data_IF_901133202908
#
_entry.id   IF_901133202908
#
_cell.length_a   1.000
_cell.length_b   1.000
_cell.length_c   1.000
_cell.angle_alpha   90.00
_cell.angle_beta   90.00
_cell.angle_gamma   90.00
#
_symmetry.space_group_name_H-M   'P 1'
#
loop_
_entity.id
_entity.type
_entity.pdbx_description
1 polymer ?
#
# COMPACT_ATOMS: atom_id res chain seq x y z
N UNK A 1 22.96 24.44 24.84
CA UNK A 1 22.55 24.79 23.75
C UNK A 1 22.82 23.48 22.89
N UNK A 2 21.39 22.59 22.39
CA UNK A 2 21.38 21.72 21.56
C UNK A 2 21.32 22.14 20.20
N UNK A 3 22.55 21.74 19.60
CA UNK A 3 22.17 22.19 17.91
C UNK A 3 21.60 20.39 17.01
N UNK A 4 21.06 20.78 15.78
CA UNK A 4 20.33 20.20 14.33
C UNK A 4 21.41 19.14 14.45
N UNK A 5 20.58 17.93 14.52
CA UNK A 5 21.79 16.41 14.00
C UNK A 5 22.69 15.74 15.34
N UNK A 6 22.21 16.27 16.33
CA UNK A 6 22.77 15.53 17.77
C UNK A 6 22.23 14.38 18.24
N UNK A 7 22.14 13.63 16.69
CA UNK A 7 21.22 12.07 17.36
C UNK A 7 22.61 10.84 17.93
N UNK A 8 23.83 11.53 18.72
CA UNK A 8 24.54 10.72 19.32
C UNK A 8 24.10 10.95 20.78
N UNK A 9 23.63 11.69 21.79
CA UNK A 9 23.42 11.71 23.29
C UNK A 9 22.28 11.11 23.55
N UNK A 10 21.41 10.14 22.70
CA UNK A 10 20.61 9.27 24.06
C UNK A 10 20.68 7.61 23.25
N UNK A 11 21.78 6.99 23.01
CA UNK A 11 22.01 5.96 24.14
C UNK A 11 21.34 6.22 25.04
N UNK A 12 20.22 5.00 25.26
CA UNK A 12 19.85 4.70 26.62
C UNK A 12 20.75 4.32 26.90
N UNK A 13 21.43 4.22 28.38
CA UNK A 13 22.31 3.79 29.17
C UNK A 13 21.32 2.19 29.33
N UNK A 14 20.04 1.84 29.26
CA UNK A 14 19.14 1.17 29.75
C UNK A 14 18.00 0.06 29.25
N UNK A 15 18.04 1.01 28.02
CA UNK A 15 17.32 0.07 27.08
C UNK A 15 17.75 -0.89 25.91
N UNK A 16 16.72 -1.36 25.64
CA UNK A 16 17.53 -2.56 24.59
C UNK A 16 17.73 -1.83 22.88
N UNK A 17 18.67 -2.27 22.32
CA UNK A 17 18.76 -1.56 20.75
C UNK A 17 16.88 -1.47 20.23
N UNK A 18 16.42 -2.72 20.38
CA UNK A 18 14.79 -2.56 19.96
C UNK A 18 14.34 -1.75 20.55
N UNK A 19 14.32 -1.17 21.55
CA UNK A 19 13.32 -0.11 22.17
C UNK A 19 13.73 0.75 21.74
N UNK A 20 14.97 1.25 21.45
CA UNK A 20 15.43 2.46 20.95
C UNK A 20 14.87 2.52 19.95
N UNK A 21 14.91 1.23 18.87
CA UNK A 21 14.58 1.36 17.85
C UNK A 21 12.69 1.72 17.49
N UNK A 22 11.98 0.68 18.02
CA UNK A 22 10.81 0.99 18.77
C UNK A 22 10.17 2.23 18.58
N UNK A 23 11.09 3.29 19.64
CA UNK A 23 10.94 4.38 19.92
C UNK A 23 10.66 5.28 18.78
N UNK A 24 12.15 5.34 18.19
CA UNK A 24 12.55 6.28 16.35
C UNK A 24 11.66 5.70 15.60
N UNK A 25 11.01 4.78 15.58
CA UNK A 25 10.20 4.24 14.96
C UNK A 25 8.60 4.92 14.77
N UNK A 26 8.51 4.88 15.86
CA UNK A 26 7.40 5.69 16.44
C UNK A 26 6.76 7.19 16.10
N UNK A 27 8.51 7.59 16.60
CA UNK A 27 8.41 9.29 16.50
C UNK A 27 8.12 9.50 15.02
N UNK A 28 9.13 9.01 14.02
CA UNK A 28 9.22 8.63 12.79
C UNK A 28 7.83 8.69 11.78
N UNK A 29 6.95 7.74 12.23
CA UNK A 29 5.41 7.61 11.32
C UNK A 29 4.96 8.96 12.43
N UNK A 30 4.97 9.80 13.22
CA UNK A 30 4.06 10.93 13.72
C UNK A 30 4.61 11.55 13.11
N UNK A 31 5.59 11.87 12.79
CA UNK A 31 6.08 13.10 11.82
C UNK A 31 5.87 13.04 10.09
N UNK A 32 5.91 11.37 9.38
CA UNK A 32 5.54 11.52 8.60
C UNK A 32 4.06 11.60 8.13
N UNK A 33 3.21 11.17 9.33
CA UNK A 33 1.62 11.30 9.22
C UNK A 33 1.32 13.00 9.77
N UNK A 34 1.91 13.16 10.02
CA UNK A 34 1.38 14.47 10.38
C UNK A 34 0.56 14.75 11.53
N UNK A 35 0.61 13.56 12.58
CA UNK A 35 -0.41 13.35 13.44
C UNK A 35 0.53 12.99 14.59
N UNK A 36 0.33 13.82 15.72
CA UNK A 36 1.14 13.59 17.11
C UNK A 36 0.53 12.84 17.73
N UNK A 37 -0.72 12.48 17.84
CA UNK A 37 -1.22 11.57 18.97
C UNK A 37 -1.42 10.39 17.89
N UNK A 38 -0.85 9.76 17.18
CA UNK A 38 -0.81 8.47 16.29
C UNK A 38 -0.02 7.56 17.55
N UNK A 39 -0.56 6.36 17.59
CA UNK A 39 -0.51 5.44 18.45
C UNK A 39 0.48 4.56 18.01
N UNK A 40 1.57 3.99 17.86
CA UNK A 40 2.49 2.94 17.69
C UNK A 40 2.30 1.76 18.20
N UNK A 41 1.68 0.11 18.24
CA UNK A 41 2.36 -0.48 19.12
C UNK A 41 2.70 -1.45 18.04
N UNK A 42 3.91 -2.70 18.77
CA UNK A 42 4.56 -3.37 18.21
C UNK A 42 3.76 -4.72 18.34
N UNK A 43 3.86 -5.55 17.90
CA UNK A 43 2.92 -7.01 18.14
C UNK A 43 3.36 -8.13 17.02
N UNK A 44 3.38 -9.64 17.53
CA UNK A 44 3.48 -10.75 16.66
C UNK A 44 2.12 -10.67 15.62
N UNK A 45 1.16 -10.08 16.00
CA UNK A 45 -0.19 -10.21 14.75
C UNK A 45 0.21 -9.46 13.76
N UNK A 46 -1.24 -9.68 12.68
CA UNK A 46 -0.52 -8.69 11.31
C UNK A 46 -0.39 -7.71 11.22
N UNK A 47 0.15 -6.46 10.74
CA UNK A 47 0.04 -5.30 10.74
C UNK A 47 -1.40 -4.58 10.26
N UNK A 48 -1.65 -3.68 10.69
CA UNK A 48 -2.56 -2.83 10.91
C UNK A 48 -2.54 -1.72 10.94
N UNK A 49 -3.35 -0.91 10.36
CA UNK A 49 -4.06 0.65 10.70
C UNK A 49 -5.65 0.75 10.94
N UNK A 50 -5.53 1.41 12.14
CA UNK A 50 -7.32 1.79 12.54
C UNK A 50 -7.50 3.07 12.87
N UNK A 51 -8.40 3.97 12.85
CA UNK A 51 -8.03 5.44 13.18
C UNK A 51 -7.08 5.87 13.52
N UNK A 52 -6.54 6.11 14.86
CA UNK A 52 -5.34 6.91 14.98
C UNK A 52 -4.29 5.69 15.70
N UNK A 53 -4.61 4.34 15.29
CA UNK A 53 -3.60 3.51 16.07
C UNK A 53 -3.16 2.58 14.99
N UNK A 54 -1.89 2.74 15.25
CA UNK A 54 -0.83 1.64 14.21
C UNK A 54 -0.27 0.62 14.73
N UNK A 55 -0.42 -0.52 14.12
CA UNK A 55 0.79 -2.26 15.19
C UNK A 55 1.01 -2.79 13.72
N UNK A 56 2.43 -2.26 14.26
CA UNK A 56 3.83 -2.76 13.57
C UNK A 56 3.91 -4.49 14.11
N UNK A 57 4.92 -5.38 13.15
CA UNK A 57 5.17 -6.49 13.26
C UNK A 57 6.34 -6.34 14.53
N UNK A 58 6.67 -7.44 15.76
CA UNK A 58 7.41 -7.32 16.41
C UNK A 58 8.76 -7.81 15.65
N UNK A 59 9.79 -7.00 16.06
CA UNK A 59 11.08 -7.46 15.51
C UNK A 59 11.72 -8.69 16.61
N UNK A 60 12.69 -9.59 15.83
CA UNK A 60 12.97 -10.90 16.12
C UNK A 60 14.37 -10.44 16.76
N UNK A 61 14.75 -10.98 17.98
CA UNK A 61 15.75 -11.28 19.29
C UNK A 61 17.06 -10.42 18.64
N UNK A 62 17.25 -11.50 17.38
CA UNK A 62 18.58 -10.94 16.61
C UNK A 62 18.35 -10.33 14.90
N UNK A 63 17.34 -8.91 15.29
CA UNK A 63 17.20 -7.99 13.89
C UNK A 63 18.31 -8.27 12.67
N UNK A 64 17.56 -8.59 11.60
CA UNK A 64 18.49 -8.39 10.54
C UNK A 64 18.10 -7.10 9.62
N UNK A 65 19.30 -6.02 9.22
CA UNK A 65 19.59 -5.21 8.45
C UNK A 65 17.60 -5.05 7.53
N UNK A 66 17.65 -6.18 7.47
CA UNK A 66 15.98 -6.55 6.30
C UNK A 66 15.16 -6.72 7.00
N UNK A 67 14.95 -7.01 8.67
CA UNK A 67 13.88 -7.15 9.41
C UNK A 67 13.30 -5.77 9.73
N UNK A 68 14.59 -4.78 9.84
CA UNK A 68 14.43 -3.35 10.17
C UNK A 68 14.13 -2.59 9.15
N UNK A 69 13.82 -2.91 7.92
CA UNK A 69 13.86 -2.22 6.52
C UNK A 69 12.34 -2.38 6.65
N UNK A 70 11.95 -3.48 6.32
CA UNK A 70 10.78 -4.14 5.86
C UNK A 70 9.63 -3.08 7.41
N UNK A 71 10.10 -3.46 8.77
CA UNK A 71 9.20 -3.02 9.91
C UNK A 71 9.13 -1.49 9.32
N UNK A 72 10.34 -1.01 9.24
CA UNK A 72 10.21 0.51 8.07
C UNK A 72 9.39 1.29 7.64
N UNK A 73 9.37 0.30 6.43
CA UNK A 73 8.76 0.12 5.17
C UNK A 73 7.21 0.32 5.64
N UNK A 74 6.74 -1.16 6.27
CA UNK A 74 5.36 -0.76 6.93
C UNK A 74 5.18 0.44 7.52
N UNK A 75 5.99 0.71 8.59
CA UNK A 75 5.64 2.17 9.30
C UNK A 75 5.28 3.59 8.36
N UNK A 76 6.28 3.32 7.29
CA UNK A 76 6.30 4.39 6.30
C UNK A 76 5.32 4.64 5.44
N UNK A 77 4.61 3.40 5.18
CA UNK A 77 3.10 2.93 3.61
C UNK A 77 2.05 3.47 4.84
N UNK A 78 1.69 2.65 6.50
CA UNK A 78 0.68 2.95 7.44
C UNK A 78 0.81 4.85 7.35
N UNK A 79 1.92 5.85 7.84
CA UNK A 79 2.29 7.23 7.98
C UNK A 79 1.52 7.83 6.61
N UNK A 80 2.00 7.28 5.51
CA UNK A 80 1.92 7.92 4.29
C UNK A 80 0.49 7.50 3.77
N UNK A 81 -0.03 6.87 4.05
CA UNK A 81 -1.81 6.60 4.17
C UNK A 81 -2.14 7.31 5.18
N UNK A 82 -2.25 7.38 6.49
CA UNK A 82 -3.18 8.81 7.06
C UNK A 82 -2.53 10.25 6.81
N UNK A 83 -1.51 10.40 6.35
CA UNK A 83 -1.16 11.60 5.69
C UNK A 83 -1.69 12.25 4.31
N UNK A 84 -1.97 11.29 3.60
CA UNK A 84 -1.92 11.71 1.89
C UNK A 84 -3.54 10.81 1.81
N UNK A 85 -3.92 10.24 1.91
CA UNK A 85 -5.34 9.38 2.35
C UNK A 85 -6.20 10.15 2.46
N UNK A 86 -7.53 10.75 1.78
CA UNK A 86 -8.77 11.14 1.93
C UNK A 86 -9.95 10.01 2.13
N UNK A 87 -10.15 9.72 3.16
CA UNK A 87 -11.03 8.30 3.25
C UNK A 87 -12.78 8.43 2.83
N UNK A 88 -12.80 9.82 2.91
CA UNK A 88 -14.31 10.17 2.49
C UNK A 88 -14.17 10.50 1.04
N UNK A 89 -13.17 10.72 0.26
CA UNK A 89 -12.90 11.00 -1.08
C UNK A 89 -13.16 9.27 -1.45
N UNK A 90 -12.31 8.70 -1.23
CA UNK A 90 -11.68 7.31 -1.41
C UNK A 90 -13.39 6.56 -1.12
N UNK A 91 -13.90 6.79 -0.08
CA UNK A 91 -15.61 5.87 -0.39
C UNK A 91 -16.34 6.33 -1.06
N UNK A 92 -16.22 7.45 -1.30
CA UNK A 92 -17.36 8.55 -2.49
C UNK A 92 -17.37 7.75 -4.42
N UNK A 93 -15.50 7.58 -4.46
CA UNK A 93 -15.34 6.94 -5.51
C UNK A 93 -15.26 6.01 -5.94
N UNK A 94 -15.53 5.10 -5.06
CA UNK A 94 -15.02 3.29 -5.27
C UNK A 94 -16.25 2.79 -6.20
N UNK A 95 -15.27 2.30 -6.46
CA UNK A 95 -16.51 0.89 -7.46
C UNK A 95 -16.80 0.02 -6.67
N UNK A 96 -18.56 -0.04 -7.01
CA UNK A 96 -18.92 -1.55 -6.10
C UNK A 96 -19.15 -3.06 -6.81
N UNK A 97 -18.48 -3.60 -7.67
CA UNK A 97 -17.57 -4.70 -8.14
C UNK A 97 -16.40 -5.18 -7.06
N UNK A 98 -16.74 -6.07 -6.66
CA UNK A 98 -15.66 -6.38 -5.57
C UNK A 98 -14.38 -6.52 -5.93
N UNK A 99 -14.14 -7.27 -7.75
CA UNK A 99 -12.63 -7.15 -8.03
C UNK A 99 -12.33 -5.57 -8.25
N UNK A 100 -13.13 -4.51 -8.94
CA UNK A 100 -12.83 -3.34 -9.31
C UNK A 100 -12.68 -2.66 -7.91
N UNK A 101 -13.46 -2.95 -7.02
CA UNK A 101 -13.06 -2.45 -5.49
C UNK A 101 -11.75 -2.66 -5.10
N UNK A 102 -11.07 -3.89 -5.15
CA UNK A 102 -9.82 -4.53 -4.96
C UNK A 102 -8.55 -4.21 -5.46
N UNK A 103 -9.04 -3.42 -6.70
CA UNK A 103 -7.74 -2.96 -7.85
C UNK A 103 -7.63 -1.97 -7.07
N UNK A 104 -9.12 -1.03 -6.92
CA UNK A 104 -8.86 0.75 -6.56
C UNK A 104 -8.02 0.94 -5.59
N UNK A 105 -8.71 0.27 -4.26
CA UNK A 105 -7.89 0.05 -3.49
C UNK A 105 -6.31 -0.24 -3.21
N UNK A 106 -6.01 -1.07 -4.05
CA UNK A 106 -4.32 -1.39 -4.12
C UNK A 106 -3.73 -0.02 -5.11
N UNK A 107 -4.09 0.51 -5.57
CA UNK A 107 -3.55 1.24 -6.99
C UNK A 107 -3.88 2.51 -5.99
N UNK A 108 -4.69 3.02 -5.43
CA UNK A 108 -5.00 3.97 -3.65
C UNK A 108 -3.38 4.18 -2.93
N UNK A 109 -3.45 2.81 -2.60
CA UNK A 109 -2.38 2.27 -2.11
C UNK A 109 -0.93 2.57 -2.84
N UNK A 110 -0.78 2.44 -3.52
CA UNK A 110 0.26 2.55 -4.31
C UNK A 110 0.54 3.79 -4.60
N UNK A 111 -0.33 4.94 -4.85
CA UNK A 111 -0.86 6.16 -4.66
C UNK A 111 0.10 6.90 -3.83
N UNK A 112 -0.46 6.71 -2.38
CA UNK A 112 0.13 7.18 -1.37
C UNK A 112 1.68 6.69 -1.20
N UNK A 113 2.11 5.72 -1.21
CA UNK A 113 3.42 5.19 -1.72
C UNK A 113 4.29 5.62 -2.45
N UNK A 114 3.82 6.55 -3.46
CA UNK A 114 4.18 6.86 -4.11
C UNK A 114 4.92 8.03 -3.88
N UNK A 115 3.94 8.84 -3.36
CA UNK A 115 3.95 10.26 -3.07
C UNK A 115 5.03 10.24 -1.93
N UNK A 116 5.25 9.21 -0.59
CA UNK A 116 6.45 9.46 -0.20
C UNK A 116 7.63 8.76 -0.75
N UNK A 117 7.29 7.84 -1.48
CA UNK A 117 8.98 7.56 -1.79
C UNK A 117 9.70 8.69 -3.29
N UNK A 118 8.48 9.57 -4.13
CA UNK A 118 8.94 10.61 -4.85
C UNK A 118 9.96 11.64 -4.05
N UNK A 119 9.88 11.58 -2.54
CA UNK A 119 9.80 12.93 -1.87
C UNK A 119 11.10 12.54 -0.98
N UNK A 120 11.09 11.32 -0.69
CA UNK A 120 12.30 10.53 0.79
C UNK A 120 12.57 9.58 0.37
N UNK A 121 14.16 9.06 -0.23
CA UNK A 121 14.81 7.97 -1.14
C UNK A 121 14.98 7.43 0.07
N UNK A 122 14.92 7.34 1.48
CA UNK A 122 15.19 6.22 2.17
C UNK A 122 13.39 6.05 2.51
N UNK A 123 12.68 6.48 2.64
CA UNK A 123 11.15 6.28 2.41
C UNK A 123 10.89 5.08 1.40
N UNK A 124 11.36 5.78 0.16
CA UNK A 124 11.20 4.67 -1.04
C UNK A 124 11.91 3.20 -0.74
N UNK A 125 13.29 2.92 0.04
CA UNK A 125 14.29 2.13 0.03
C UNK A 125 13.63 0.95 0.54
N UNK A 126 13.26 1.07 1.86
CA UNK A 126 11.81 0.85 3.16
C UNK A 126 10.57 -0.09 2.43
N UNK A 127 10.09 1.14 2.08
CA UNK A 127 8.78 0.34 1.43
C UNK A 127 9.31 -0.51 -0.17
N UNK A 128 10.63 -0.41 -0.93
CA UNK A 128 10.68 -1.41 -1.49
C UNK A 128 11.35 -2.71 -0.73
N UNK A 129 11.91 -2.42 0.25
CA UNK A 129 12.09 -3.99 0.99
C UNK A 129 10.97 -4.67 1.73
N UNK A 130 10.11 -3.63 1.65
CA UNK A 130 8.63 -4.04 2.33
C UNK A 130 7.88 -5.01 1.49
N UNK A 131 8.00 -4.27 0.61
CA UNK A 131 7.02 -4.97 -1.49
C UNK A 131 7.87 -6.51 -1.51
N UNK A 132 8.98 -6.25 -1.46
CA UNK A 132 9.88 -7.43 -1.44
C UNK A 132 9.58 -8.66 -0.69
N UNK A 133 9.36 -8.42 0.18
CA UNK A 133 9.07 -9.18 1.65
C UNK A 133 7.45 -9.30 1.51
N UNK A 134 6.59 -8.90 0.78
CA UNK A 134 5.07 -8.98 0.66
C UNK A 134 4.97 -10.10 -0.61
N UNK A 135 5.89 -9.53 -1.38
CA UNK A 135 5.78 -10.80 -2.71
C UNK A 135 6.38 -12.06 -2.32
N UNK A 136 7.54 -11.84 -2.30
CA UNK A 136 8.01 -12.97 -1.53
C UNK A 136 7.64 -14.27 -1.03
N UNK A 137 6.98 -13.97 -0.30
CA UNK A 137 6.12 -14.30 0.98
C UNK A 137 4.36 -15.49 0.67
N UNK A 138 4.25 -14.67 -0.40
CA UNK A 138 3.06 -15.05 -1.41
C UNK A 138 3.47 -15.95 -2.38
N UNK A 139 4.80 -16.00 -2.46
CA UNK A 139 4.90 -17.55 -3.33
C UNK A 139 4.50 -17.14 -5.21
N UNK A 140 4.77 -15.81 -5.35
CA UNK A 140 3.97 -15.39 -6.29
C UNK A 140 5.51 -15.44 -7.66
N UNK A 141 6.59 -16.10 -7.45
CA UNK A 141 7.13 -16.67 -8.37
C UNK A 141 7.25 -17.77 -9.51
N UNK A 142 6.12 -18.41 -8.68
CA UNK A 142 6.27 -20.00 -8.96
C UNK A 142 5.15 -20.04 -9.85
N UNK A 143 3.92 -18.56 -10.39
CA UNK A 143 2.78 -18.46 -11.17
C UNK A 143 3.50 -18.42 -12.43
N UNK A 144 2.55 -19.44 -13.17
CA UNK A 144 2.33 -19.83 -14.97
C UNK A 144 1.15 -19.07 -15.17
N UNK A 145 0.14 -19.30 -14.68
CA UNK A 145 -1.12 -18.74 -15.18
C UNK A 145 -1.91 -17.33 -14.60
N UNK A 146 -2.71 -16.60 -15.04
CA UNK A 146 -3.25 -15.46 -15.27
C UNK A 146 -4.29 -15.99 -13.77
N UNK A 147 -4.91 -17.22 -13.74
CA UNK A 147 -6.05 -17.46 -12.95
C UNK A 147 -5.76 -17.41 -11.54
N UNK A 148 -4.35 -17.75 -11.46
CA UNK A 148 -3.53 -17.74 -9.55
C UNK A 148 -2.90 -16.25 -9.47
N UNK A 149 -2.99 -15.01 -10.56
CA UNK A 149 -2.56 -14.39 -10.45
C UNK A 149 -2.96 -12.71 -10.17
N UNK A 150 -3.20 -12.62 -8.90
CA UNK A 150 -3.76 -11.42 -8.58
C UNK A 150 -3.81 -10.24 -9.32
N UNK A 151 -4.42 -9.72 -9.98
CA UNK A 151 -4.63 -8.65 -10.90
C UNK A 151 -3.96 -7.15 -10.32
N UNK A 152 -5.26 -7.10 -9.00
CA UNK A 152 -4.77 -6.02 -7.93
C UNK A 152 -3.44 -6.14 -7.61
N UNK A 153 -2.94 -7.19 -7.68
CA UNK A 153 -1.16 -6.63 -7.31
C UNK A 153 -0.58 -6.35 -8.40
N UNK A 154 -0.63 -6.64 -9.58
CA UNK A 154 0.19 -6.07 -10.84
C UNK A 154 0.09 -5.47 -11.34
N UNK A 155 -1.50 -4.30 -10.91
CA UNK A 155 -1.80 -3.00 -11.55
C UNK A 155 -1.36 -2.35 -10.50
N UNK A 156 -0.94 -2.69 -9.26
CA UNK A 156 -0.37 -1.51 -8.03
C UNK A 156 1.28 -1.75 -8.22
N UNK A 157 1.51 -2.72 -8.33
CA UNK A 157 2.97 -2.83 -9.07
C UNK A 157 3.09 -1.92 -10.12
N UNK A 158 2.87 -2.28 -10.95
CA UNK A 158 2.03 -0.90 -12.38
C UNK A 158 2.43 0.20 -12.38
N UNK A 159 1.30 0.44 -11.41
CA UNK A 159 1.30 2.25 -11.46
C UNK A 159 2.42 2.25 -10.15
N UNK A 160 3.22 1.62 -9.10
CA UNK A 160 4.21 1.98 -8.79
C UNK A 160 5.25 2.54 -9.39
N UNK A 161 5.73 1.72 -10.12
CA UNK A 161 6.33 1.44 -11.11
C UNK A 161 6.70 3.18 -12.43
N UNK A 162 5.34 3.44 -12.27
CA UNK A 162 5.06 4.37 -13.29
C UNK A 162 5.51 5.63 -12.47
N UNK A 163 4.73 6.04 -11.46
CA UNK A 163 4.58 6.73 -10.88
C UNK A 163 6.47 6.93 -9.71
N UNK A 164 6.95 6.45 -9.86
CA UNK A 164 8.22 6.54 -8.67
C UNK A 164 9.17 5.98 -9.39
N UNK A 165 9.27 5.60 -10.98
CA UNK A 165 10.32 5.09 -11.79
C UNK A 165 11.39 3.90 -11.46
N UNK A 166 10.57 3.22 -10.36
CA UNK A 166 11.29 2.41 -9.80
C UNK A 166 11.25 0.97 -10.23
N UNK A 167 12.32 0.47 -10.30
CA UNK A 167 11.89 -1.03 -10.94
C UNK A 167 10.39 -2.03 -10.04
N UNK A 168 9.90 -2.69 -10.42
CA UNK A 168 9.24 -4.10 -9.71
C UNK A 168 9.93 -4.25 -8.55
N UNK A 169 9.47 -4.51 -7.91
CA UNK A 169 10.52 -6.48 -6.79
C UNK A 169 10.97 -7.43 -7.29
N UNK A 170 12.01 -8.02 -7.00
CA UNK A 170 12.34 -9.06 -8.05
C UNK A 170 11.11 -10.27 -8.27
N UNK A 171 10.75 -10.64 -6.33
CA UNK A 171 9.86 -10.99 -6.10
C UNK A 171 8.06 -10.80 -6.56
N UNK A 172 7.65 -10.11 -7.55
CA UNK A 172 6.82 -9.49 -8.29
C UNK A 172 7.14 -9.64 -9.51
N UNK A 173 8.40 -9.30 -10.15
CA UNK A 173 8.20 -9.55 -11.65
C UNK A 173 7.91 -10.49 -12.36
N UNK A 174 7.25 -11.70 -12.51
CA UNK A 174 6.97 -12.42 -12.89
C UNK A 174 5.17 -11.85 -12.76
N UNK A 175 4.73 -11.68 -11.83
CA UNK A 175 3.50 -11.24 -12.06
C UNK A 175 3.24 -10.23 -12.74
N UNK A 176 3.45 -9.07 -12.52
CA UNK A 176 3.56 -8.12 -13.79
C UNK A 176 3.80 -8.36 -15.07
N UNK A 177 4.90 -9.09 -15.37
CA UNK A 177 5.18 -9.59 -17.12
C UNK A 177 4.24 -10.76 -17.43
N UNK A 178 3.08 -11.18 -16.32
CA UNK A 178 1.72 -12.17 -16.63
C UNK A 178 0.83 -10.84 -17.40
N UNK A 179 1.00 -10.16 -16.74
CA UNK A 179 -0.35 -8.67 -16.75
C UNK A 179 -0.27 -7.91 -17.79
N UNK A 180 1.31 -7.38 -17.57
CA UNK A 180 1.56 -6.16 -18.24
C UNK A 180 0.99 -6.05 -19.94
N UNK A 181 1.09 -6.91 -20.55
CA UNK A 181 1.04 -7.00 -22.15
C UNK A 181 -0.63 -6.53 -22.03
N UNK A 182 -1.25 -7.01 -21.50
CA UNK A 182 -3.13 -7.05 -21.46
C UNK A 182 -3.66 -5.38 -20.99
N UNK A 183 -2.61 -5.25 -19.68
CA UNK A 183 -2.67 -4.01 -19.30
C UNK A 183 -2.60 -2.57 -20.05
N UNK A 184 -1.49 -2.83 -20.83
CA UNK A 184 -0.92 -1.78 -21.66
C UNK A 184 -1.90 -1.87 -22.93
N UNK A 185 -2.46 -2.86 -23.33
CA UNK A 185 -3.37 -3.01 -24.37
C UNK A 185 -4.88 -2.25 -23.88
N UNK A 186 -5.14 -2.23 -23.03
CA UNK A 186 -6.38 -1.64 -22.29
C UNK A 186 -6.09 -0.38 -21.73
N UNK A 187 -5.70 -0.21 -20.75
CA UNK A 187 -5.06 1.18 -19.90
C UNK A 187 -4.08 2.08 -20.10
N UNK A 188 -2.89 2.08 -21.33
CA UNK A 188 -1.64 2.50 -21.10
C UNK A 188 -2.14 4.13 -21.29
N UNK A 189 -3.34 4.48 -21.72
CA UNK A 189 -3.63 5.87 -21.96
C UNK A 189 -3.48 6.70 -20.70
N UNK A 190 -4.25 5.69 -19.65
CA UNK A 190 -5.08 6.09 -18.33
C UNK A 190 -3.79 6.04 -17.26
N UNK A 191 -2.79 5.35 -17.66
CA UNK A 191 -1.41 4.83 -16.83
C UNK A 191 -0.64 5.91 -16.88
N UNK A 192 -0.61 6.41 -18.19
CA UNK A 192 0.30 7.78 -18.42
C UNK A 192 -0.37 8.98 -17.96
N UNK A 193 -1.12 8.98 -17.50
CA UNK A 193 -2.16 10.57 -16.97
C UNK A 193 -2.00 10.23 -15.69
N UNK A 194 -1.76 8.96 -14.93
CA UNK A 194 -1.58 9.01 -13.41
C UNK A 194 -0.61 10.11 -12.44
N UNK A 195 0.38 10.17 -13.58
CA UNK A 195 1.46 11.02 -13.02
C UNK A 195 1.50 12.62 -12.58
N UNK A 196 0.29 12.93 -13.18
CA UNK A 196 0.35 14.62 -13.32
C UNK A 196 -1.09 14.32 -12.41
N UNK A 197 -1.72 13.40 -11.68
CA UNK A 197 -2.84 13.72 -10.72
C UNK A 197 -2.46 13.28 -9.62
N UNK A 198 -1.15 12.66 -9.22
CA UNK A 198 -0.88 11.84 -8.06
C UNK A 198 -0.60 12.61 -6.70
N UNK A 199 -0.54 14.47 -6.70
CA UNK A 199 -1.01 15.01 -5.47
C UNK A 199 -2.55 15.37 -5.48
N UNK A 200 -3.70 14.80 -6.39
CA UNK A 200 -4.93 15.01 -6.21
C UNK A 200 -5.95 14.04 -5.87
N UNK A 201 -5.97 13.45 -4.80
CA UNK A 201 -6.68 11.84 -4.72
C UNK A 201 -8.26 12.10 -5.42
N UNK A 202 -9.01 13.05 -5.97
CA UNK A 202 -9.81 13.16 -6.34
C UNK A 202 -9.76 12.82 -7.96
N UNK A 203 -9.11 13.77 -8.41
CA UNK A 203 -8.34 13.54 -9.74
C UNK A 203 -7.50 12.34 -10.31
N UNK A 204 -7.21 11.87 -9.35
CA UNK A 204 -6.74 10.71 -9.76
C UNK A 204 -7.40 9.13 -9.70
N UNK A 205 -8.34 9.42 -8.62
CA UNK A 205 -9.31 8.26 -8.51
C UNK A 205 -10.04 8.41 -9.64
N UNK A 206 -10.42 9.37 -10.19
CA UNK A 206 -11.58 9.52 -11.81
C UNK A 206 -11.00 8.62 -12.73
N UNK A 207 -9.35 9.02 -13.05
CA UNK A 207 -8.96 8.41 -13.37
C UNK A 207 -8.80 6.94 -13.70
N UNK A 208 -8.77 6.02 -12.00
CA UNK A 208 -8.46 5.13 -11.97
C UNK A 208 -9.88 4.38 -12.16
N UNK A 209 -11.00 5.20 -12.38
CA UNK A 209 -12.45 4.31 -12.51
C UNK A 209 -12.43 4.37 -14.10
N UNK A 210 -11.92 5.69 -14.84
CA UNK A 210 -11.60 5.19 -16.52
C UNK A 210 -10.93 4.23 -16.77
N UNK A 211 -9.73 3.76 -15.95
CA UNK A 211 -8.99 2.79 -16.40
C UNK A 211 -9.81 1.02 -16.21
N UNK A 212 -10.54 1.21 -15.08
CA UNK A 212 -10.93 0.41 -14.91
C UNK A 212 -12.45 -0.35 -15.97
N UNK A 213 -13.04 1.06 -16.39
CA UNK A 213 -14.04 0.63 -17.18
C UNK A 213 -13.15 0.28 -18.93
N UNK A 214 -12.47 0.48 -19.26
CA UNK A 214 -11.57 0.45 -20.48
C UNK A 214 -11.25 -1.01 -20.39
N UNK A 215 -10.88 -1.61 -19.07
CA UNK A 215 -10.50 -2.99 -18.62
C UNK A 215 -11.55 -3.89 -18.61
N UNK A 216 -13.05 -3.47 -19.00
CA UNK A 216 -14.71 -4.14 -19.43
C UNK A 216 -14.62 -4.98 -17.59
N UNK A 217 -13.85 -4.73 -16.97
CA UNK A 217 -13.84 -4.96 -15.33
C UNK A 217 -15.15 -4.28 -14.73
N UNK A 218 -15.74 -2.64 -15.23
CA UNK A 218 -17.02 -2.47 -15.23
C UNK A 218 -18.40 -2.74 -15.57
N UNK A 219 -18.09 -4.33 -16.32
CA UNK A 219 -19.35 -4.83 -16.89
C UNK A 219 -19.38 -6.02 -15.87
N UNK A 220 -19.02 -6.53 -14.68
CA UNK A 220 -19.20 -7.30 -13.88
C UNK A 220 -19.71 -6.53 -12.46
N UNK A 221 -20.01 -5.09 -12.85
CA UNK A 221 -20.78 -3.66 -12.18
C UNK A 221 -22.71 -4.41 -12.19
N UNK A 222 -22.84 -4.54 -12.89
CA UNK A 222 -24.40 -5.21 -13.13
C UNK A 222 -24.82 -6.11 -12.66
N UNK A 223 -24.04 -7.57 -12.59
CA UNK A 223 -24.27 -8.59 -12.52
C UNK A 223 -24.08 -9.17 -11.31
N UNK A 224 -23.45 -8.69 -10.28
CA UNK A 224 -23.87 -8.99 -8.59
C UNK A 224 -24.95 -8.52 -7.73
N UNK A 225 -26.23 -8.03 -8.78
CA UNK A 225 -27.25 -7.62 -8.08
C UNK A 225 -28.29 -8.18 -8.64
N UNK A 226 -28.25 -9.85 -9.38
CA UNK A 226 -29.41 -10.78 -8.86
C UNK A 226 -29.38 -11.58 -7.82
N UNK A 227 -30.18 -11.59 -7.35
CA UNK A 227 -31.08 -12.55 -6.21
C UNK A 227 -30.26 -12.68 -5.33
N UNK A 228 -31.20 -11.34 -4.30
CA UNK A 228 -31.29 -11.81 -2.86
C UNK A 228 -32.84 -10.82 -1.96
N UNK A 229 -33.40 -10.34 -2.82
CA UNK A 229 -34.88 -10.06 -2.18
C UNK A 229 -36.02 -11.25 -2.97
N UNK A 230 -36.97 -11.74 -2.03
CA UNK A 230 -37.92 -12.11 -2.69
C UNK A 230 -37.70 -14.33 -1.74
N UNK A 231 -37.75 -13.93 -0.36
CA UNK A 231 -39.08 -15.34 -0.53
C UNK A 231 -39.54 -14.78 1.00
N UNK A 232 -40.84 -13.74 1.24
CA UNK A 232 -41.81 -13.89 2.17
C UNK A 232 -42.40 -15.45 2.12
N UNK A 233 -42.02 -16.17 2.98
CA UNK A 233 -43.60 -16.36 3.47
C UNK A 233 -43.65 -17.78 4.37
N UNK A 234 -44.18 -17.13 5.64
CA UNK A 234 -45.19 -18.00 6.38
C UNK A 234 -44.51 -18.82 7.53
N UNK A 235 -45.27 -18.59 8.57
CA UNK A 235 -45.89 -19.89 9.74
C UNK A 235 -44.86 -20.12 11.14
N UNK A 236 -44.36 -19.62 12.10
CA UNK A 236 -45.32 -19.88 13.31
C UNK A 236 -44.49 -19.39 14.16
#
# INVERSE_FOLDING_TARGET
MAGPGDNTRNKSKTGSEADSFKRAVTVCMRAIAGDKELEVGFAKDRPALAGSRARLPELPKKASKTDIAITRGLGDSMALKRACHDVRIHTKLAPEGKAARAIYDAVEQARVEAIGSRAMQGVADNIGSMLEDKYAKANLVDIKDKADAPIEEALALMVREKLTGRPVPKSGERLVELWRPWVEEKAKADLDGLSAKLGDQQAFARVVREMLASMEMAEELGDDQETEDSEDNDDN
#
